data_IF_916373906436
#
_entry.id   IF_916373906436
#
_cell.length_a   1.000
_cell.length_b   1.000
_cell.length_c   1.000
_cell.angle_alpha   90.00
_cell.angle_beta   90.00
_cell.angle_gamma   90.00
#
_symmetry.space_group_name_H-M   'P 1'
#
loop_
_entity.id
_entity.type
_entity.pdbx_description
1 polymer ?
#
# COMPACT_ATOMS: atom_id res chain seq x y z
N UNK A 1 -0.74 4.01 -5.73
CA UNK A 1 -0.08 5.32 -6.25
C UNK A 1 -0.47 5.44 -7.31
N UNK A 2 -0.82 6.91 -7.90
CA UNK A 2 -0.71 7.47 -8.96
C UNK A 2 0.70 8.45 -9.19
N UNK A 3 1.15 8.92 -10.49
CA UNK A 3 2.13 9.26 -10.88
C UNK A 3 1.50 10.89 -10.91
N UNK A 4 1.62 11.93 -10.23
CA UNK A 4 1.34 13.37 -10.45
C UNK A 4 1.92 13.53 -11.69
N UNK A 5 0.93 14.25 -12.61
CA UNK A 5 1.63 14.93 -13.71
C UNK A 5 1.97 16.60 -13.88
N UNK A 6 2.73 17.16 -14.12
CA UNK A 6 2.59 18.51 -14.42
C UNK A 6 1.22 19.74 -15.09
N UNK A 7 0.30 19.01 -16.04
CA UNK A 7 -0.09 19.37 -16.66
C UNK A 7 -1.99 19.37 -16.09
N UNK A 8 -2.02 17.75 -15.66
CA UNK A 8 -3.64 17.52 -15.77
C UNK A 8 -3.05 17.02 -13.67
N UNK A 9 -2.04 17.31 -13.18
CA UNK A 9 -1.79 16.78 -11.76
C UNK A 9 -2.19 15.55 -11.32
N UNK A 10 -2.97 15.57 -10.01
CA UNK A 10 -2.91 14.07 -9.54
C UNK A 10 -4.60 13.27 -10.14
N UNK A 11 -4.40 12.20 -11.00
CA UNK A 11 -5.42 11.12 -11.10
C UNK A 11 -5.83 10.61 -10.05
N UNK A 12 -6.54 10.89 -9.33
CA UNK A 12 -7.19 10.16 -8.62
C UNK A 12 -8.75 9.37 -8.75
N UNK A 13 -8.57 8.28 -8.95
CA UNK A 13 -9.57 6.98 -9.46
C UNK A 13 -10.26 6.35 -8.37
N UNK A 14 -9.32 5.52 -7.97
CA UNK A 14 -10.09 4.74 -6.58
C UNK A 14 -9.20 4.83 -5.48
N UNK A 15 -9.67 4.73 -4.02
CA UNK A 15 -9.20 4.17 -2.83
C UNK A 15 -9.68 2.85 -2.30
N UNK A 16 -8.28 2.47 -1.60
CA UNK A 16 -8.62 0.83 -0.97
C UNK A 16 -9.33 1.50 0.22
N UNK A 17 -8.68 2.31 0.70
CA UNK A 17 -8.81 2.32 2.53
C UNK A 17 -10.44 3.62 2.43
N UNK A 18 -11.37 3.82 1.97
CA UNK A 18 -12.32 3.89 2.16
C UNK A 18 -13.36 2.73 1.91
N UNK A 19 -13.33 1.33 1.08
CA UNK A 19 -14.36 0.59 1.65
C UNK A 19 -14.02 -0.16 2.84
N UNK A 20 -13.07 -0.30 3.12
CA UNK A 20 -12.52 -1.00 4.56
C UNK A 20 -12.75 -0.15 5.70
N UNK A 21 -13.15 1.59 5.83
CA UNK A 21 -13.55 2.50 6.68
C UNK A 21 -14.96 2.43 6.47
N UNK A 22 -15.74 2.12 5.60
CA UNK A 22 -17.56 2.24 5.55
C UNK A 22 -17.93 0.78 5.84
N UNK A 23 -17.29 -0.16 5.54
CA UNK A 23 -17.61 -1.73 5.93
C UNK A 23 -17.09 -2.21 7.39
N UNK A 24 -16.14 -1.42 7.89
CA UNK A 24 -16.07 -1.72 9.11
C UNK A 24 -15.09 -2.88 9.76
N UNK A 25 -14.10 -3.39 8.73
CA UNK A 25 -13.85 -4.65 7.99
C UNK A 25 -12.06 -4.03 8.24
N UNK A 26 -11.27 -5.06 8.47
CA UNK A 26 -10.38 -4.82 8.87
C UNK A 26 -9.12 -4.95 7.96
N UNK A 27 -8.03 -3.93 7.53
CA UNK A 27 -7.07 -3.84 6.66
C UNK A 27 -6.25 -3.37 6.88
N UNK A 28 -5.03 -4.13 6.42
CA UNK A 28 -3.62 -3.67 6.52
C UNK A 28 -3.20 -3.50 5.24
N UNK A 29 -2.12 -2.41 4.75
CA UNK A 29 -1.22 -2.44 3.67
C UNK A 29 0.00 -2.49 3.84
N UNK A 30 0.95 -3.33 2.86
CA UNK A 30 2.54 -3.32 2.88
C UNK A 30 2.78 -3.13 1.37
N UNK A 31 4.21 -2.77 1.26
CA UNK A 31 5.15 -2.68 -0.06
C UNK A 31 4.68 -3.75 -1.00
N UNK A 32 4.41 -3.16 -1.75
CA UNK A 32 4.56 -4.32 -2.83
C UNK A 32 5.86 -3.96 -4.10
N UNK A 33 6.62 -2.91 -3.91
CA UNK A 33 7.14 -2.65 -4.44
C UNK A 33 7.23 -1.07 -4.88
N UNK A 34 7.89 -0.98 -6.38
CA UNK A 34 8.16 0.37 -7.36
C UNK A 34 7.97 0.44 -8.66
N UNK A 35 6.84 0.99 -9.05
CA UNK A 35 6.39 1.16 -10.29
C UNK A 35 7.11 2.71 -10.77
N UNK A 36 7.74 2.98 -11.76
CA UNK A 36 9.01 4.18 -12.32
C UNK A 36 9.01 4.92 -10.70
N UNK A 37 9.89 4.57 -10.25
CA UNK A 37 10.61 4.94 -8.36
C UNK A 37 9.31 5.45 -8.00
N UNK A 38 8.10 5.46 -7.97
CA UNK A 38 6.76 5.22 -6.99
C UNK A 38 6.45 3.97 -6.29
N UNK A 39 6.77 4.68 -4.80
CA UNK A 39 6.38 3.58 -4.11
C UNK A 39 4.61 3.05 -4.24
N UNK A 40 4.53 1.71 -4.59
CA UNK A 40 3.21 0.65 -4.65
C UNK A 40 2.66 -0.11 -3.30
N UNK A 41 2.09 -0.43 -2.81
CA UNK A 41 1.18 -0.82 -1.77
C UNK A 41 0.11 -1.70 -2.27
N UNK A 42 0.22 -2.98 -1.59
CA UNK A 42 -1.12 -3.94 -1.27
C UNK A 42 -1.76 -4.09 -0.59
N UNK A 43 -3.49 -3.72 -0.50
CA UNK A 43 -4.05 -3.90 0.52
C UNK A 43 -4.66 -5.39 0.59
N UNK A 44 -4.91 -6.09 1.80
CA UNK A 44 -5.70 -7.33 2.05
C UNK A 44 -6.44 -6.66 2.97
N UNK A 45 -7.81 -7.89 3.14
CA UNK A 45 -8.79 -7.56 3.78
C UNK A 45 -8.87 -8.51 4.58
N UNK A 46 -9.24 -8.64 5.70
CA UNK A 46 -10.05 -9.23 6.42
C UNK A 46 -12.14 -9.32 6.19
N UNK A 47 -11.95 -10.38 7.34
CA UNK A 47 -13.26 -10.83 7.78
C UNK A 47 -13.49 -9.88 8.98
N UNK A 48 -14.57 -9.89 9.61
CA UNK A 48 -14.60 -9.29 11.22
C UNK A 48 -14.03 -10.34 12.26
N UNK A 49 -13.30 -9.46 13.18
CA UNK A 49 -12.33 -9.97 14.02
C UNK A 49 -11.29 -11.49 13.32
N UNK A 50 -11.12 -10.97 12.49
CA UNK A 50 -9.77 -11.80 11.93
C UNK A 50 -8.34 -11.09 11.66
N UNK A 51 -7.99 -10.23 12.99
CA UNK A 51 -6.61 -9.49 12.54
C UNK A 51 -5.77 -10.37 12.71
N UNK A 52 -5.83 -11.50 13.51
CA UNK A 52 -4.54 -12.76 13.55
C UNK A 52 -4.33 -13.08 12.44
N UNK A 53 -4.94 -13.26 11.99
CA UNK A 53 -4.89 -13.53 10.25
C UNK A 53 -4.42 -13.48 9.13
N UNK A 54 -5.15 -11.54 9.23
CA UNK A 54 -4.36 -11.00 8.47
C UNK A 54 -3.27 -10.52 8.36
N UNK A 55 -2.68 -10.32 9.80
CA UNK A 55 -1.44 -10.05 10.36
C UNK A 55 -0.75 -11.40 9.86
N UNK A 56 -1.05 -12.43 10.27
CA UNK A 56 0.11 -13.31 9.85
C UNK A 56 -0.16 -13.16 7.88
N UNK A 57 -1.12 -12.79 7.29
CA UNK A 57 -1.19 -12.95 5.74
C UNK A 57 0.21 -12.10 5.29
N UNK A 58 -0.16 -10.53 6.32
CA UNK A 58 0.67 -9.63 5.71
C UNK A 58 2.35 -9.41 6.16
N UNK A 59 2.07 -10.33 7.46
CA UNK A 59 3.92 -10.50 7.56
C UNK A 59 4.33 -11.98 6.70
N UNK A 60 3.71 -12.50 6.11
CA UNK A 60 4.65 -13.90 5.57
C UNK A 60 4.78 -13.18 3.79
N UNK A 61 3.79 -12.04 3.92
CA UNK A 61 4.16 -11.44 1.88
C UNK A 61 5.17 -10.77 2.52
N UNK A 62 5.58 -10.02 3.63
CA UNK A 62 6.43 -8.91 3.63
C UNK A 62 7.79 -9.93 3.93
N UNK A 63 8.08 -11.06 4.31
CA UNK A 63 9.40 -11.67 4.61
C UNK A 63 9.69 -11.93 3.48
N UNK A 64 8.41 -13.15 2.75
CA UNK A 64 8.95 -13.40 1.18
C UNK A 64 9.43 -12.84 0.11
N UNK A 65 8.78 -11.29 -0.14
CA UNK A 65 9.35 -10.21 -1.00
C UNK A 65 10.02 -9.67 -1.00
N UNK A 66 10.26 -9.07 0.68
CA UNK A 66 11.13 -7.96 0.93
C UNK A 66 11.04 -6.73 0.24
N UNK A 67 9.69 -6.71 -0.48
CA UNK A 67 9.70 -5.08 -1.49
C UNK A 67 10.06 -3.97 -1.04
N UNK A 68 10.19 -3.85 0.81
CA UNK A 68 10.44 -2.31 1.35
C UNK A 68 11.78 -1.78 1.48
N UNK A 69 11.79 -0.81 0.57
CA UNK A 69 12.97 -0.04 0.53
C UNK A 69 13.08 1.01 1.49
N UNK A 70 14.03 0.93 2.56
CA UNK A 70 13.74 2.57 3.24
C UNK A 70 14.18 3.37 2.27
N UNK A 71 13.53 4.63 2.47
CA UNK A 71 13.99 5.99 1.92
C UNK A 71 15.21 6.55 2.35
N UNK A 72 15.18 6.96 1.26
CA UNK A 72 16.74 7.49 1.02
C UNK A 72 16.81 9.06 0.94
N UNK A 73 17.67 9.95 1.50
CA UNK A 73 17.99 11.39 1.35
C UNK A 73 18.48 11.84 0.17
N UNK A 74 18.14 11.98 -1.20
CA UNK A 74 18.49 12.46 -2.47
C UNK A 74 18.86 13.75 -2.54
N UNK A 75 19.98 14.03 -2.20
CA UNK A 75 20.81 15.13 -2.63
C UNK A 75 20.34 16.10 -4.43
N UNK A 76 19.37 16.79 -4.30
CA UNK A 76 19.11 16.79 -5.49
C UNK A 76 20.03 17.95 -6.18
N UNK A 77 20.86 18.18 -7.17
CA UNK A 77 21.25 18.83 -7.99
C UNK A 77 20.92 20.13 -7.95
#
# INVERSE_FOLDING_TARGET
AWKTDLVNGDKYYISTTVFAALSGYPNINVPMGFIDNVPVGISFYGKEWSEPKLIEMAYAYEQKTMHRKKPEFLVSD
#
